data_IF_310020838491
#
_entry.id   IF_310020838491
#
_cell.length_a   1.000
_cell.length_b   1.000
_cell.length_c   1.000
_cell.angle_alpha   90.00
_cell.angle_beta   90.00
_cell.angle_gamma   90.00
#
_symmetry.space_group_name_H-M   'P 1'
#
loop_
_entity.id
_entity.type
_entity.pdbx_description
1 polymer ?
#
# COMPACT_ATOMS: atom_id res chain seq x y z
N UNK A 1 -33.61 12.20 2.70
CA UNK A 1 -32.08 11.70 3.08
C UNK A 1 -31.77 10.19 2.82
N UNK A 2 -30.64 9.72 1.62
CA UNK A 2 -30.24 8.32 1.60
C UNK A 2 -29.85 7.80 2.64
N UNK A 3 -30.50 6.77 3.49
CA UNK A 3 -30.32 6.41 4.92
C UNK A 3 -29.52 4.87 4.85
N UNK A 4 -29.11 4.27 5.45
CA UNK A 4 -28.51 2.83 5.73
C UNK A 4 -29.52 2.05 6.21
N UNK A 5 -30.23 1.33 5.12
CA UNK A 5 -31.55 0.01 5.26
C UNK A 5 -30.89 -1.07 6.08
N UNK A 6 -30.14 -1.53 5.84
CA UNK A 6 -29.15 -2.82 5.95
C UNK A 6 -27.47 -2.62 6.37
N UNK A 7 -26.86 -3.75 6.90
CA UNK A 7 -25.89 -4.10 6.90
C UNK A 7 -25.63 -5.68 6.95
N UNK A 8 -24.89 -6.23 5.94
CA UNK A 8 -24.60 -7.62 5.80
C UNK A 8 -22.84 -7.98 5.98
N UNK A 9 -22.16 -8.55 6.39
CA UNK A 9 -20.81 -8.93 6.56
C UNK A 9 -20.72 -10.74 6.12
N UNK A 10 -19.50 -11.09 6.08
CA UNK A 10 -19.62 -12.71 4.92
C UNK A 10 -17.97 -12.56 5.26
N UNK A 11 -17.46 -13.47 6.06
CA UNK A 11 -15.81 -14.54 5.49
C UNK A 11 -15.51 -15.01 3.94
N UNK A 12 -14.25 -13.98 3.43
CA UNK A 12 -14.21 -14.49 2.08
C UNK A 12 -12.69 -14.35 2.54
N UNK A 13 -11.83 -14.67 0.87
CA UNK A 13 -10.36 -15.26 1.30
C UNK A 13 -9.72 -13.88 0.55
N UNK A 14 -8.72 -13.64 1.10
CA UNK A 14 -7.72 -12.70 0.65
C UNK A 14 -7.04 -13.52 -0.69
N UNK A 15 -5.66 -12.86 -1.22
CA UNK A 15 -5.12 -13.20 -2.76
C UNK A 15 -4.34 -14.38 -2.08
N UNK A 16 -3.76 -14.54 -0.55
CA UNK A 16 -3.27 -15.65 0.19
C UNK A 16 -3.80 -16.81 0.70
N UNK A 17 -4.87 -16.67 0.49
CA UNK A 17 -5.97 -18.09 0.90
C UNK A 17 -6.00 -17.33 2.01
N UNK A 18 -6.00 -17.16 3.04
CA UNK A 18 -6.43 -16.61 4.39
C UNK A 18 -7.80 -15.91 4.22
N UNK A 19 -8.94 -16.45 5.13
CA UNK A 19 -9.86 -15.43 5.84
C UNK A 19 -10.02 -13.77 5.68
N UNK A 20 -11.05 -13.23 5.27
CA UNK A 20 -11.06 -12.01 5.17
C UNK A 20 -12.44 -11.36 5.50
N UNK A 21 -12.63 -10.66 6.00
CA UNK A 21 -13.95 -9.77 5.91
C UNK A 21 -14.57 -8.96 4.21
N UNK A 22 -15.45 -8.97 4.23
CA UNK A 22 -16.42 -8.67 2.99
C UNK A 22 -17.80 -8.17 4.14
N UNK A 23 -17.87 -6.57 3.65
CA UNK A 23 -19.22 -5.81 4.24
C UNK A 23 -19.93 -5.64 3.36
N UNK A 24 -21.32 -5.63 3.18
CA UNK A 24 -21.81 -5.15 1.97
C UNK A 24 -22.89 -4.18 2.90
N UNK A 25 -23.47 -2.68 2.33
CA UNK A 25 -24.12 -1.99 2.65
C UNK A 25 -25.53 -1.71 1.81
N UNK A 26 -26.77 -1.84 2.39
CA UNK A 26 -27.93 -1.40 1.81
C UNK A 26 -28.54 -0.12 1.94
N UNK A 27 -29.21 0.37 0.61
CA UNK A 27 -30.25 1.20 0.84
C UNK A 27 -31.02 1.33 -0.31
N UNK A 28 -32.82 1.25 -0.10
CA UNK A 28 -33.39 0.80 -0.88
C UNK A 28 -33.05 -0.07 -1.63
N UNK A 29 -32.66 0.23 -3.30
CA UNK A 29 -32.67 -0.90 -4.12
C UNK A 29 -31.07 -0.84 -4.49
N UNK A 30 -30.37 0.01 -3.99
CA UNK A 30 -28.89 -0.19 -4.48
C UNK A 30 -28.15 -0.80 -3.12
N UNK A 31 -26.93 -1.52 -3.19
CA UNK A 31 -26.10 -2.01 -2.20
C UNK A 31 -24.44 -1.47 -2.73
N UNK A 32 -23.71 -1.72 -1.79
CA UNK A 32 -22.29 -1.63 -2.64
C UNK A 32 -21.51 -2.53 -1.56
N UNK A 33 -20.20 -3.56 -1.80
CA UNK A 33 -19.49 -4.21 -0.97
C UNK A 33 -17.75 -3.74 -0.73
N UNK A 34 -16.97 -4.11 -0.21
CA UNK A 34 -16.04 -3.59 0.15
C UNK A 34 -15.27 -4.82 1.09
N UNK A 35 -14.05 -5.03 0.72
CA UNK A 35 -13.37 -6.65 1.35
C UNK A 35 -11.84 -5.68 1.78
N UNK A 36 -11.38 -5.93 3.34
CA UNK A 36 -10.74 -5.17 3.77
C UNK A 36 -9.49 -6.10 3.59
N UNK A 37 -8.35 -5.77 2.81
CA UNK A 37 -6.90 -6.56 3.06
C UNK A 37 -6.31 -6.38 4.06
N UNK A 38 -5.43 -7.82 4.29
CA UNK A 38 -4.53 -8.42 5.47
C UNK A 38 -3.18 -8.46 5.43
N UNK A 39 -2.42 -7.81 6.10
CA UNK A 39 -1.24 -7.76 5.81
C UNK A 39 -0.22 -9.03 5.88
N UNK A 40 0.88 -9.01 5.62
CA UNK A 40 1.97 -10.66 5.71
C UNK A 40 2.87 -10.03 7.10
N UNK A 41 3.35 -8.70 6.83
CA UNK A 41 4.34 -8.56 8.12
C UNK A 41 3.06 -7.16 8.73
N UNK A 42 3.34 -6.65 9.89
CA UNK A 42 2.57 -5.59 10.28
C UNK A 42 3.26 -4.89 11.21
N UNK A 43 3.19 -3.61 11.27
CA UNK A 43 3.41 -2.82 12.41
C UNK A 43 3.45 -3.03 13.88
N UNK A 44 4.16 -2.79 14.57
CA UNK A 44 3.05 -2.85 16.15
C UNK A 44 2.13 -1.83 16.58
N UNK A 45 1.96 -0.39 16.01
CA UNK A 45 0.89 0.31 15.76
C UNK A 45 -0.14 0.75 15.07
N UNK A 46 -0.23 -1.15 14.21
CA UNK A 46 -0.92 -1.28 13.29
C UNK A 46 -2.48 -0.95 14.28
N UNK A 47 -3.67 -1.10 13.80
CA UNK A 47 -5.12 -0.94 14.33
C UNK A 47 -5.16 -2.49 14.60
N UNK A 48 -5.93 -2.84 15.46
CA UNK A 48 -6.08 -4.20 15.37
C UNK A 48 -6.72 -5.19 14.13
N UNK A 49 -6.36 -6.18 13.65
CA UNK A 49 -7.19 -6.89 13.31
C UNK A 49 -7.55 -8.22 13.58
N UNK A 50 -9.21 -8.01 13.63
CA UNK A 50 -9.94 -9.45 14.92
C UNK A 50 -10.04 -10.28 13.87
N UNK A 51 -8.89 -11.74 14.42
CA UNK A 51 -9.22 -12.66 14.53
C UNK A 51 -9.47 -13.86 15.03
N UNK A 52 -10.36 -15.17 15.09
CA UNK A 52 -10.96 -15.53 16.07
C UNK A 52 -9.93 -16.56 16.85
N UNK A 53 -8.95 -16.73 16.54
CA UNK A 53 -7.85 -17.18 17.33
C UNK A 53 -8.08 -18.97 18.11
N UNK A 54 -9.09 -19.25 17.02
CA UNK A 54 -9.22 -20.73 17.44
C UNK A 54 -8.56 -22.02 16.67
N UNK A 55 -8.03 -22.65 16.77
CA UNK A 55 -7.12 -23.23 15.39
C UNK A 55 -7.52 -24.56 15.48
N UNK A 56 -8.65 -24.87 15.84
CA UNK A 56 -10.10 -25.53 15.06
C UNK A 56 -10.50 -25.16 13.48
N UNK A 57 -10.82 -23.95 13.67
CA UNK A 57 -11.10 -23.17 12.49
C UNK A 57 -10.01 -22.26 11.80
N UNK A 58 -9.55 -23.09 10.22
CA UNK A 58 -9.01 -21.79 9.70
C UNK A 58 -7.24 -21.79 10.33
N UNK A 59 -6.76 -22.82 10.87
CA UNK A 59 -5.98 -22.45 11.88
C UNK A 59 -5.24 -21.36 13.16
N UNK A 60 -7.17 -20.82 13.57
CA UNK A 60 -7.16 -19.63 14.27
C UNK A 60 -7.14 -18.45 13.44
N UNK A 61 -6.87 -18.26 12.17
CA UNK A 61 -7.22 -17.33 10.93
C UNK A 61 -8.31 -16.74 10.47
N UNK A 62 -9.82 -17.58 11.27
CA UNK A 62 -10.90 -17.10 11.15
C UNK A 62 -11.29 -15.87 11.23
N UNK A 63 -12.46 -15.33 10.60
CA UNK A 63 -13.23 -14.23 10.71
C UNK A 63 -13.93 -14.03 11.09
N UNK A 64 -14.68 -14.99 11.66
CA UNK A 64 -16.32 -14.87 11.92
C UNK A 64 -16.91 -14.30 12.73
N UNK A 65 -15.89 -14.22 14.03
CA UNK A 65 -16.27 -13.12 15.43
C UNK A 65 -16.34 -11.77 14.41
N UNK A 66 -15.53 -11.14 13.96
CA UNK A 66 -15.85 -9.66 13.54
C UNK A 66 -17.12 -9.91 12.22
N UNK A 67 -16.96 -10.78 12.28
CA UNK A 67 -18.75 -11.08 10.97
C UNK A 67 -19.75 -10.73 12.00
N UNK A 68 -19.65 -11.08 13.02
CA UNK A 68 -20.94 -11.18 13.81
C UNK A 68 -21.15 -9.95 14.32
N UNK A 69 -19.84 -9.57 14.85
CA UNK A 69 -20.13 -7.78 15.28
C UNK A 69 -20.60 -7.03 14.01
N UNK A 70 -20.18 -6.94 13.04
CA UNK A 70 -20.72 -6.11 11.63
C UNK A 70 -22.02 -6.88 11.76
N UNK A 71 -22.61 -8.01 11.72
CA UNK A 71 -24.24 -8.37 11.26
C UNK A 71 -25.20 -8.14 12.47
N UNK A 72 -24.35 -7.98 13.65
CA UNK A 72 -25.30 -7.47 14.93
C UNK A 72 -24.96 -5.86 15.64
N UNK A 73 -24.16 -5.66 16.20
CA UNK A 73 -23.62 -4.40 16.69
C UNK A 73 -23.54 -3.49 16.08
N UNK A 74 -22.31 -3.47 14.63
CA UNK A 74 -22.44 -2.56 13.89
C UNK A 74 -23.82 -1.86 12.98
N UNK A 75 -24.34 -2.91 12.67
CA UNK A 75 -25.64 -2.77 11.87
C UNK A 75 -26.82 -2.33 12.62
N UNK A 76 -26.64 -2.60 14.00
CA UNK A 76 -27.91 -2.06 14.59
C UNK A 76 -27.95 -0.53 14.43
N UNK A 77 -26.27 -0.27 14.86
CA UNK A 77 -25.88 1.14 15.30
C UNK A 77 -25.62 1.90 14.24
N UNK A 78 -25.60 1.50 12.91
CA UNK A 78 -25.64 2.13 11.92
C UNK A 78 -27.15 2.08 10.60
N UNK A 79 -27.61 1.38 11.29
CA UNK A 79 -29.19 1.77 10.83
C UNK A 79 -29.60 2.79 10.62
N UNK A 80 -30.58 3.88 9.84
CA UNK A 80 -31.24 4.84 9.62
C UNK A 80 -30.02 6.13 9.49
N UNK A 81 -28.62 6.00 9.60
CA UNK A 81 -27.35 6.68 9.71
C UNK A 81 -27.47 7.30 8.21
N UNK A 82 -27.18 8.61 7.56
CA UNK A 82 -26.98 9.06 6.64
C UNK A 82 -26.01 8.71 5.67
N UNK A 83 -25.97 8.16 4.55
CA UNK A 83 -24.57 7.40 3.88
C UNK A 83 -24.03 8.10 3.29
N UNK A 84 -24.52 9.47 3.29
CA UNK A 84 -23.16 10.27 2.54
C UNK A 84 -22.23 11.44 3.45
N UNK A 85 -22.69 10.78 5.28
CA UNK A 85 -22.05 11.44 5.65
C UNK A 85 -20.89 10.76 6.25
N UNK A 86 -19.44 10.23 5.84
CA UNK A 86 -18.59 9.62 5.94
C UNK A 86 -18.33 9.97 7.26
N UNK A 87 -17.94 10.54 7.87
CA UNK A 87 -16.97 11.36 9.01
C UNK A 87 -17.91 10.86 10.20
N UNK A 88 -19.39 11.46 10.04
CA UNK A 88 -20.33 10.79 11.13
C UNK A 88 -20.24 9.21 11.50
N UNK A 89 -20.32 7.92 10.09
CA UNK A 89 -20.41 6.83 10.35
C UNK A 89 -19.16 6.52 10.72
N UNK A 90 -17.89 7.13 10.37
CA UNK A 90 -16.43 6.48 10.88
C UNK A 90 -16.07 7.04 12.48
N UNK A 91 -17.14 7.67 12.56
CA UNK A 91 -17.22 8.35 14.47
C UNK A 91 -17.76 7.46 15.26
N UNK A 92 -18.79 7.23 14.13
CA UNK A 92 -19.97 6.36 15.41
C UNK A 92 -19.19 4.53 15.30
N UNK A 93 -18.52 4.49 14.07
CA UNK A 93 -17.89 3.44 14.20
C UNK A 93 -16.72 3.15 15.61
N UNK A 94 -15.96 4.61 15.26
CA UNK A 94 -14.84 4.55 16.30
C UNK A 94 -15.54 4.93 17.72
N UNK A 95 -16.17 5.21 18.16
CA UNK A 95 -16.99 5.51 19.36
C UNK A 95 -17.27 4.34 20.07
N UNK A 96 -17.97 3.30 19.02
CA UNK A 96 -18.64 2.15 18.99
C UNK A 96 -17.60 1.04 19.76
N UNK A 97 -16.22 1.13 18.95
CA UNK A 97 -15.09 0.05 19.61
C UNK A 97 -14.71 0.77 20.57
N UNK A 98 -14.57 1.78 20.48
CA UNK A 98 -13.72 2.84 22.28
C UNK A 98 -12.30 2.61 22.65
N UNK A 99 -11.73 1.89 21.62
CA UNK A 99 -10.43 1.53 21.92
C UNK A 99 -9.39 2.18 20.85
N UNK A 100 -8.18 2.49 21.57
CA UNK A 100 -7.36 3.25 20.88
C UNK A 100 -6.89 2.58 19.18
N UNK A 101 -6.46 1.21 19.73
CA UNK A 101 -6.28 0.36 17.94
C UNK A 101 -7.45 -0.54 17.81
N UNK A 102 -9.07 -0.03 17.86
CA UNK A 102 -9.70 -0.78 17.33
C UNK A 102 -10.09 -2.40 18.12
N UNK A 103 -10.12 -2.89 19.10
CA UNK A 103 -9.10 -4.04 19.35
C UNK A 103 -11.08 -4.83 19.90
N UNK A 104 -11.90 -4.27 20.06
CA UNK A 104 -12.84 -4.39 20.62
C UNK A 104 -14.05 -4.98 19.36
N UNK A 105 -14.27 -4.25 18.39
CA UNK A 105 -14.92 -4.38 16.75
C UNK A 105 -13.78 -5.29 16.02
N UNK A 106 -12.62 -4.89 15.87
CA UNK A 106 -11.71 -5.10 15.39
C UNK A 106 -11.35 -3.86 13.93
N UNK A 107 -10.36 -3.49 13.35
CA UNK A 107 -10.16 -2.46 12.34
C UNK A 107 -10.83 -3.50 11.30
N UNK A 108 -11.09 -4.60 10.84
CA UNK A 108 -10.81 -5.39 9.40
C UNK A 108 -12.46 -5.12 9.46
N UNK A 109 -13.21 -5.07 10.74
CA UNK A 109 -14.80 -5.03 10.31
C UNK A 109 -15.30 -3.71 10.79
N UNK A 110 -14.51 -2.83 11.34
CA UNK A 110 -14.44 -1.50 10.94
C UNK A 110 -14.60 -0.63 9.23
N UNK A 111 -13.58 -0.99 8.98
CA UNK A 111 -12.78 -0.73 7.93
C UNK A 111 -13.85 -1.17 6.66
N UNK A 112 -14.04 -2.23 6.40
CA UNK A 112 -15.05 -3.20 5.19
C UNK A 112 -16.43 -2.33 5.45
N UNK A 113 -16.87 -1.88 6.67
CA UNK A 113 -17.79 -1.09 6.46
C UNK A 113 -17.94 0.43 5.88
N UNK A 114 -16.75 1.23 6.73
CA UNK A 114 -16.68 2.34 6.44
C UNK A 114 -16.47 2.47 4.43
N UNK A 115 -16.11 1.41 3.90
CA UNK A 115 -15.28 2.05 2.74
C UNK A 115 -17.00 1.48 2.08
N UNK A 116 -17.37 0.19 2.52
CA UNK A 116 -18.73 -0.28 1.44
C UNK A 116 -19.77 0.97 1.75
N UNK A 117 -19.65 1.83 2.75
CA UNK A 117 -20.50 2.82 3.29
C UNK A 117 -19.90 4.16 2.09
N UNK A 118 -18.73 4.25 1.46
CA UNK A 118 -18.35 5.20 0.90
C UNK A 118 -18.35 5.06 -0.46
N UNK A 119 -18.40 3.68 -1.12
CA UNK A 119 -19.01 3.05 -2.18
C UNK A 119 -20.30 3.49 -2.79
N UNK A 120 -21.08 2.83 -1.72
CA UNK A 120 -22.76 3.22 -1.66
C UNK A 120 -22.70 4.81 -2.21
N UNK A 121 -22.45 5.69 -1.28
CA UNK A 121 -22.65 7.04 -1.48
C UNK A 121 -22.02 7.30 -2.65
N UNK A 122 -21.38 7.21 -3.54
CA UNK A 122 -20.52 7.45 -4.41
C UNK A 122 -22.16 6.87 -5.92
N UNK A 123 -22.25 5.24 -5.83
CA UNK A 123 -23.69 4.85 -6.21
C UNK A 123 -24.57 5.33 -5.93
N UNK A 124 -25.37 5.93 -5.19
CA UNK A 124 -26.18 6.77 -4.87
C UNK A 124 -26.18 8.04 -5.66
N UNK A 125 -25.02 8.94 -5.60
CA UNK A 125 -24.87 10.26 -6.22
C UNK A 125 -24.60 10.01 -7.72
N UNK A 126 -24.51 8.66 -7.99
CA UNK A 126 -24.09 8.59 -9.93
C UNK A 126 -23.19 8.86 -10.31
N UNK A 127 -21.77 9.20 -9.09
CA UNK A 127 -20.71 9.64 -9.71
C UNK A 127 -19.67 8.71 -9.46
N UNK A 128 -18.47 8.91 -10.16
CA UNK A 128 -17.18 7.65 -9.95
C UNK A 128 -16.53 7.97 -8.74
N UNK A 129 -16.32 7.09 -8.23
CA UNK A 129 -15.85 6.86 -6.54
C UNK A 129 -14.69 8.16 -6.07
N UNK A 130 -13.52 8.09 -6.83
CA UNK A 130 -12.67 9.21 -6.71
C UNK A 130 -13.47 10.18 -7.12
N UNK A 131 -14.13 10.73 -7.42
CA UNK A 131 -15.18 12.36 -7.22
C UNK A 131 -15.65 12.14 -6.05
N UNK A 132 -15.67 11.34 -5.20
CA UNK A 132 -16.26 11.65 -3.87
C UNK A 132 -15.26 12.04 -2.79
N UNK A 133 -14.09 11.95 -2.60
CA UNK A 133 -12.55 12.15 -2.16
C UNK A 133 -12.42 14.01 -1.61
N UNK A 134 -11.28 13.95 -1.52
CA UNK A 134 -10.76 15.66 -0.95
C UNK A 134 -11.15 16.88 -2.41
N UNK A 135 -11.02 16.24 -3.36
CA UNK A 135 -11.07 17.13 -4.54
C UNK A 135 -12.21 17.10 -5.40
N UNK A 136 -12.50 18.36 -5.64
CA UNK A 136 -13.61 18.96 -6.44
C UNK A 136 -13.07 18.94 -8.19
N UNK A 137 -11.82 19.01 -8.14
CA UNK A 137 -11.68 18.58 -9.89
C UNK A 137 -10.27 18.99 -9.74
N UNK A 138 -9.45 19.02 -10.79
CA UNK A 138 -7.91 18.74 -11.33
C UNK A 138 -7.53 17.27 -11.00
N UNK A 139 -7.72 15.98 -10.80
CA UNK A 139 -7.53 14.72 -10.78
C UNK A 139 -6.33 14.74 -11.27
N UNK A 140 -5.51 13.94 -10.57
CA UNK A 140 -3.99 13.77 -11.30
C UNK A 140 -4.19 11.60 -10.94
N UNK A 141 -3.31 11.51 -12.11
CA UNK A 141 -2.97 9.69 -11.69
C UNK A 141 -1.68 9.78 -11.29
N UNK A 142 -1.62 8.63 -10.21
CA UNK A 142 -0.21 8.50 -9.80
C UNK A 142 0.46 7.72 -10.34
N UNK A 143 1.91 8.00 -10.12
CA UNK A 143 2.65 7.08 -10.58
C UNK A 143 2.79 5.94 -9.71
N UNK A 144 2.87 4.73 -10.70
CA UNK A 144 2.96 3.48 -10.05
C UNK A 144 4.50 2.93 -9.53
N UNK A 145 4.61 2.50 -8.54
CA UNK A 145 6.15 1.96 -7.82
C UNK A 145 5.40 0.49 -7.57
N UNK A 146 5.75 -0.05 -9.36
CA UNK A 146 6.10 -1.59 -9.39
C UNK A 146 6.14 -2.40 -8.92
N UNK A 147 6.30 -3.45 -8.19
CA UNK A 147 7.09 -4.30 -7.42
C UNK A 147 7.06 -5.46 -9.05
N UNK A 148 8.72 -6.07 -8.85
CA UNK A 148 9.12 -6.68 -10.26
C UNK A 148 9.91 -8.20 -9.68
N UNK A 149 10.79 -7.53 -8.51
CA UNK A 149 11.39 -8.61 -7.80
C UNK A 149 11.02 -8.55 -6.15
N UNK A 150 10.60 -10.09 -5.64
CA UNK A 150 9.97 -10.40 -4.41
C UNK A 150 11.16 -10.92 -3.53
N UNK A 151 11.46 -10.06 -2.42
CA UNK A 151 12.21 -10.67 -1.38
C UNK A 151 11.64 -11.17 -0.18
N UNK A 152 12.67 -10.69 0.97
CA UNK A 152 12.12 -10.55 2.60
C UNK A 152 11.38 -11.72 2.64
N UNK A 153 10.21 -11.25 3.32
CA UNK A 153 8.90 -12.11 3.69
C UNK A 153 8.32 -12.69 2.48
N UNK A 154 8.49 -11.52 1.43
CA UNK A 154 7.53 -12.38 0.24
C UNK A 154 8.29 -12.95 -0.44
N UNK A 155 8.94 -13.82 -0.43
CA UNK A 155 9.79 -14.71 -1.22
C UNK A 155 10.65 -15.65 -0.64
N UNK A 156 10.58 -16.57 -0.69
CA UNK A 156 11.47 -17.62 -0.10
C UNK A 156 13.07 -17.97 -0.80
N UNK A 157 13.82 -17.18 -1.27
CA UNK A 157 14.70 -16.71 -2.07
C UNK A 157 15.98 -16.18 -1.43
N UNK A 158 16.48 -15.87 -0.28
CA UNK A 158 17.08 -15.54 0.58
C UNK A 158 17.85 -14.43 0.15
N UNK A 159 17.03 -13.04 -0.42
CA UNK A 159 16.82 -11.88 -0.73
C UNK A 159 16.79 -11.12 0.82
N UNK A 160 17.33 -10.06 0.91
CA UNK A 160 17.06 -9.40 2.12
C UNK A 160 15.94 -8.39 2.27
N UNK A 161 16.32 -7.39 1.13
CA UNK A 161 15.21 -6.44 0.74
C UNK A 161 13.72 -6.94 0.13
N UNK A 162 12.77 -6.92 0.76
CA UNK A 162 11.55 -7.44 0.66
C UNK A 162 11.35 -6.56 -0.99
N UNK A 163 11.39 -5.84 -1.14
CA UNK A 163 10.72 -5.44 -2.54
C UNK A 163 11.27 -4.50 -3.74
N UNK A 164 11.90 -5.24 -4.92
CA UNK A 164 12.30 -4.34 -5.60
C UNK A 164 11.49 -3.90 -7.10
N UNK A 165 11.53 -2.29 -6.72
CA UNK A 165 10.31 -1.70 -7.59
C UNK A 165 10.48 -0.83 -8.93
N UNK A 166 10.32 -0.62 -9.80
CA UNK A 166 10.81 0.30 -10.81
C UNK A 166 9.13 1.40 -10.66
N UNK A 167 9.64 3.08 -10.82
CA UNK A 167 8.70 3.96 -11.20
C UNK A 167 8.93 4.38 -12.71
N UNK A 168 7.85 4.32 -13.94
CA UNK A 168 8.30 4.67 -14.62
C UNK A 168 8.34 6.53 -14.87
N UNK A 169 8.92 7.21 -14.28
CA UNK A 169 9.16 8.93 -14.35
C UNK A 169 9.06 9.76 -15.47
N UNK A 170 9.48 9.07 -16.96
CA UNK A 170 9.04 9.45 -18.10
C UNK A 170 8.10 9.80 -18.51
N UNK A 171 7.59 8.71 -17.93
CA UNK A 171 5.48 8.13 -18.63
C UNK A 171 4.77 9.85 -17.97
N UNK A 172 4.33 10.18 -19.72
CA UNK A 172 3.47 11.41 -19.49
C UNK A 172 2.00 11.00 -19.19
N UNK A 173 1.67 9.30 -19.42
CA UNK A 173 0.04 9.24 -19.44
C UNK A 173 -0.17 8.25 -18.84
N UNK A 174 -0.87 7.82 -17.63
CA UNK A 174 -1.07 6.42 -16.79
C UNK A 174 -0.90 5.09 -18.28
N UNK A 175 -1.22 5.21 -19.19
CA UNK A 175 -1.25 4.42 -20.33
C UNK A 175 0.02 3.90 -20.39
N UNK A 176 0.78 4.94 -21.11
CA UNK A 176 2.85 4.95 -20.90
C UNK A 176 3.30 4.11 -19.81
N UNK A 177 3.15 4.64 -18.74
CA UNK A 177 2.97 4.39 -17.10
C UNK A 177 3.57 2.80 -17.38
N UNK A 178 1.99 1.97 -18.00
CA UNK A 178 1.73 0.93 -17.71
C UNK A 178 2.64 -0.24 -18.87
N UNK A 179 2.62 0.62 -20.12
CA UNK A 179 3.54 0.32 -21.30
C UNK A 179 5.17 -0.01 -21.29
N UNK A 180 5.41 1.26 -20.06
CA UNK A 180 7.25 0.90 -19.50
C UNK A 180 7.45 -0.13 -19.39
N UNK A 181 6.39 -0.44 -17.71
CA UNK A 181 6.19 -1.30 -16.60
C UNK A 181 6.31 -2.48 -17.61
N UNK A 182 5.41 -2.92 -18.40
CA UNK A 182 5.31 -4.16 -19.34
C UNK A 182 6.48 -4.10 -19.71
N UNK A 183 6.66 -3.28 -20.79
CA UNK A 183 8.39 -4.09 -21.70
C UNK A 183 9.56 -4.01 -20.82
N UNK A 184 9.53 -3.42 -19.51
CA UNK A 184 10.80 -3.73 -18.25
C UNK A 184 10.49 -5.46 -17.64
N UNK A 185 9.19 -5.63 -17.52
CA UNK A 185 9.26 -6.62 -16.80
C UNK A 185 9.40 -8.12 -17.74
N UNK A 186 8.98 -7.79 -18.86
CA UNK A 186 9.40 -9.00 -19.97
C UNK A 186 10.41 -9.23 -20.47
N UNK A 187 11.27 -8.10 -20.74
CA UNK A 187 12.93 -7.90 -20.42
C UNK A 187 13.34 -8.58 -19.45
N UNK A 188 13.11 -8.41 -18.03
CA UNK A 188 13.69 -8.74 -16.55
C UNK A 188 13.05 -10.55 -16.86
N UNK A 189 12.08 -11.00 -17.26
CA UNK A 189 11.43 -12.15 -17.48
C UNK A 189 12.76 -13.24 -18.27
N UNK A 190 13.09 -12.29 -19.48
CA UNK A 190 14.10 -13.06 -20.31
C UNK A 190 14.89 -13.07 -19.82
N UNK A 191 15.76 -12.29 -19.37
CA UNK A 191 17.43 -12.13 -18.52
C UNK A 191 17.17 -12.71 -17.57
N UNK A 192 15.96 -13.51 -16.43
CA UNK A 192 15.97 -14.69 -15.51
C UNK A 192 16.08 -15.55 -16.01
N UNK A 193 15.04 -16.03 -17.48
CA UNK A 193 14.97 -17.23 -18.12
C UNK A 193 16.29 -17.71 -18.67
N UNK A 194 17.01 -16.16 -19.01
CA UNK A 194 18.72 -16.88 -19.69
C UNK A 194 19.55 -17.66 -18.70
N UNK A 195 19.68 -17.33 -17.33
CA UNK A 195 20.13 -17.45 -16.67
C UNK A 195 19.92 -19.11 -15.88
N UNK A 196 18.67 -19.49 -16.53
CA UNK A 196 18.21 -20.80 -15.68
C UNK A 196 17.41 -20.49 -14.46
N UNK A 197 16.94 -19.27 -14.14
CA UNK A 197 16.30 -19.10 -13.09
C UNK A 197 14.86 -18.81 -13.30
N UNK A 198 13.74 -19.52 -11.84
CA UNK A 198 12.95 -19.08 -12.29
C UNK A 198 12.25 -17.80 -12.42
N UNK A 199 11.11 -17.93 -12.95
CA UNK A 199 10.11 -17.02 -13.32
C UNK A 199 8.92 -17.12 -12.55
N UNK A 200 8.58 -17.90 -11.20
CA UNK A 200 8.03 -18.16 -10.58
C UNK A 200 7.32 -16.40 -9.60
N UNK A 201 6.21 -16.30 -9.31
CA UNK A 201 6.26 -15.28 -8.93
C UNK A 201 5.90 -14.83 -7.25
N UNK A 202 6.29 -14.31 -6.56
CA UNK A 202 5.77 -14.31 -4.78
C UNK A 202 4.22 -13.41 -4.84
N UNK A 203 3.77 -13.13 -3.19
CA UNK A 203 2.62 -12.53 -3.03
C UNK A 203 2.41 -11.28 -3.42
N UNK A 204 3.17 -10.49 -4.34
CA UNK A 204 3.02 -9.39 -4.92
C UNK A 204 3.00 -9.05 -6.57
N UNK A 205 3.18 -10.21 -6.54
CA UNK A 205 3.12 -10.79 -8.66
C UNK A 205 4.61 -10.65 -8.87
N UNK A 206 5.47 -10.20 -8.29
CA UNK A 206 7.30 -9.80 -8.41
C UNK A 206 7.55 -11.02 -8.48
N UNK A 207 8.96 -11.80 -9.84
CA UNK A 207 9.50 -12.47 -9.70
C UNK A 207 10.68 -12.87 -8.44
N UNK A 208 10.17 -14.24 -8.21
CA UNK A 208 10.82 -15.04 -7.05
C UNK A 208 11.67 -15.66 -7.25
N UNK A 209 13.05 -15.30 -7.53
CA UNK A 209 14.12 -16.30 -8.16
C UNK A 209 14.87 -16.25 -7.17
N UNK A 210 15.65 -17.17 -7.29
CA UNK A 210 16.82 -17.71 -6.15
C UNK A 210 18.39 -17.16 -6.78
N UNK A 211 18.58 -16.00 -5.93
CA UNK A 211 19.30 -14.15 -6.44
C UNK A 211 20.13 -14.75 -4.90
N UNK A 212 21.66 -14.79 -5.00
CA UNK A 212 22.35 -14.67 -3.76
C UNK A 212 22.87 -13.67 -3.28
N UNK A 213 22.21 -12.53 -3.58
CA UNK A 213 22.20 -10.73 -3.16
C UNK A 213 21.51 -9.91 -3.74
N UNK A 214 21.10 -9.05 -2.75
CA UNK A 214 21.07 -7.92 -3.56
C UNK A 214 21.26 -6.88 -4.47
N UNK A 215 22.46 -7.12 -4.66
CA UNK A 215 23.39 -6.10 -5.95
C UNK A 215 22.31 -7.05 -7.16
N UNK A 216 22.83 -8.64 -6.88
CA UNK A 216 22.54 -9.16 -8.57
C UNK A 216 20.91 -9.13 -8.78
N UNK A 217 20.35 -8.63 -7.94
CA UNK A 217 19.07 -8.61 -8.33
C UNK A 217 18.94 -6.36 -9.13
N UNK A 218 19.42 -6.21 -8.40
CA UNK A 218 19.56 -4.77 -8.82
C UNK A 218 20.22 -4.58 -10.40
N UNK A 219 21.33 -5.32 -10.70
CA UNK A 219 21.83 -5.61 -11.68
C UNK A 219 21.17 -6.22 -12.55
N UNK A 220 20.35 -7.01 -12.53
CA UNK A 220 19.12 -7.51 -13.87
C UNK A 220 18.10 -6.32 -13.44
N UNK A 221 17.94 -5.45 -12.58
CA UNK A 221 16.99 -4.70 -12.94
C UNK A 221 17.39 -3.88 -13.86
N UNK A 222 18.41 -3.51 -13.29
CA UNK A 222 19.29 -2.26 -14.72
C UNK A 222 19.57 -2.93 -15.83
N UNK A 223 19.71 -3.94 -16.29
CA UNK A 223 20.32 -4.49 -17.20
C UNK A 223 18.53 -4.79 -18.12
N UNK A 224 17.89 -4.75 -17.41
CA UNK A 224 16.17 -5.06 -17.82
C UNK A 224 15.61 -3.86 -18.40
N UNK A 225 16.15 -2.35 -17.34
CA UNK A 225 15.94 -1.14 -18.10
C UNK A 225 16.11 -0.73 -19.43
N UNK A 226 17.64 -1.24 -19.05
CA UNK A 226 18.60 -0.71 -20.52
C UNK A 226 18.29 -1.58 -21.50
N UNK A 227 17.94 -2.88 -21.89
CA UNK A 227 17.70 -3.59 -22.41
C UNK A 227 16.42 -3.06 -23.54
N UNK A 228 15.65 -2.51 -22.13
CA UNK A 228 14.10 -2.16 -22.67
C UNK A 228 13.98 -0.53 -23.67
N UNK A 229 15.57 0.15 -23.89
CA UNK A 229 15.60 1.37 -24.38
C UNK A 229 15.37 2.31 -23.61
N UNK A 230 15.34 2.21 -22.14
CA UNK A 230 15.65 3.22 -20.95
C UNK A 230 16.71 3.64 -20.44
N UNK A 231 16.87 4.66 -19.96
CA UNK A 231 17.77 5.35 -18.89
C UNK A 231 17.11 5.10 -17.40
N UNK A 232 18.15 4.00 -16.55
CA UNK A 232 17.45 3.63 -15.29
C UNK A 232 18.43 5.29 -14.54
N UNK A 233 17.26 5.48 -13.64
CA UNK A 233 17.08 7.00 -12.98
C UNK A 233 16.92 8.03 -13.41
N UNK A 234 16.66 8.11 -14.72
CA UNK A 234 16.16 9.14 -15.37
C UNK A 234 14.81 8.78 -16.05
N UNK A 235 14.80 8.02 -16.95
CA UNK A 235 13.51 6.97 -17.54
C UNK A 235 12.48 6.49 -16.74
N UNK A 236 13.18 5.67 -16.46
CA UNK A 236 12.80 4.56 -15.15
C UNK A 236 13.68 4.50 -13.96
N UNK A 237 13.06 4.47 -12.22
CA UNK A 237 13.55 4.57 -11.18
C UNK A 237 13.68 3.45 -10.95
N UNK A 238 14.47 3.04 -9.89
CA UNK A 238 14.48 1.65 -8.98
C UNK A 238 13.97 2.25 -7.54
N UNK A 239 13.15 1.69 -7.29
CA UNK A 239 12.76 2.26 -5.68
C UNK A 239 12.70 0.86 -4.85
N UNK A 240 13.17 0.51 -3.35
CA UNK A 240 13.32 -0.10 -2.72
C UNK A 240 12.52 -0.29 -1.19
N UNK A 241 11.66 -1.25 -1.05
CA UNK A 241 11.00 -1.42 0.12
C UNK A 241 12.19 -2.48 0.65
N UNK A 242 12.55 -1.89 2.20
CA UNK A 242 13.90 -3.02 3.01
C UNK A 242 12.96 -3.55 4.00
N UNK A 243 11.65 -3.46 4.52
CA UNK A 243 10.92 -3.83 5.71
C UNK A 243 12.05 -4.16 6.96
N UNK A 244 12.78 -2.77 7.31
CA UNK A 244 13.84 -3.35 8.10
C UNK A 244 13.34 -4.09 9.44
N UNK A 245 12.28 -3.66 9.72
CA UNK A 245 12.10 -4.56 10.90
C UNK A 245 12.00 -6.07 11.38
N UNK A 246 12.30 -6.34 9.94
CA UNK A 246 12.78 -8.29 9.91
C UNK A 246 13.73 -8.43 10.06
N UNK A 247 14.82 -7.38 9.84
CA UNK A 247 16.22 -7.45 9.66
C UNK A 247 16.97 -7.06 11.03
N UNK A 248 16.49 -6.05 12.14
CA UNK A 248 17.31 -5.78 13.09
C UNK A 248 16.98 -6.40 14.35
N UNK A 249 18.42 -6.45 15.11
CA UNK A 249 18.71 -6.94 16.39
C UNK A 249 19.89 -6.07 17.12
N UNK A 250 19.15 -5.84 18.44
CA UNK A 250 19.64 -5.20 19.32
C UNK A 250 20.25 -3.71 18.20
N UNK A 251 19.47 -2.95 17.68
CA UNK A 251 20.06 -1.70 16.50
C UNK A 251 20.73 -2.08 15.55
N UNK A 252 21.08 -3.12 15.73
CA UNK A 252 21.98 -3.45 14.38
C UNK A 252 21.02 -3.80 13.27
N UNK A 253 21.99 -3.74 12.17
CA UNK A 253 20.83 -4.38 10.88
C UNK A 253 21.63 -4.73 10.05
N UNK A 254 21.14 -6.01 9.57
CA UNK A 254 21.59 -7.08 8.33
C UNK A 254 20.83 -6.36 7.30
N UNK A 255 20.81 -5.74 6.10
CA UNK A 255 20.55 -5.29 5.51
C UNK A 255 20.83 -5.90 3.87
N UNK A 256 22.41 -5.52 3.83
CA UNK A 256 23.12 -6.25 2.54
C UNK A 256 23.86 -7.62 2.85
N UNK A 257 23.57 -8.01 4.02
CA UNK A 257 24.20 -9.39 3.68
C UNK A 257 23.71 -10.00 5.84
N UNK A 258 23.89 -11.41 5.72
CA UNK A 258 23.42 -11.95 6.98
C UNK A 258 24.46 -11.28 8.31
N UNK A 259 25.92 -10.74 8.11
CA UNK A 259 26.06 -9.80 9.13
C UNK A 259 25.34 -8.45 9.86
N UNK A 260 25.03 -8.67 10.72
CA UNK A 260 24.60 -7.35 11.75
C UNK A 260 25.60 -6.13 12.02
N UNK A 261 25.44 -5.15 11.36
CA UNK A 261 26.24 -3.80 11.27
C UNK A 261 25.54 -3.01 11.80
N UNK A 262 26.01 -1.35 12.67
CA UNK A 262 25.83 -0.41 13.16
C UNK A 262 24.85 0.22 11.62
N UNK A 263 24.37 1.20 12.75
CA UNK A 263 23.40 2.24 11.51
C UNK A 263 24.43 3.29 11.00
N UNK A 264 25.62 3.77 11.41
CA UNK A 264 26.38 4.12 10.48
C UNK A 264 27.14 3.28 9.45
N UNK A 265 27.32 2.26 9.64
CA UNK A 265 27.57 1.34 8.28
C UNK A 265 26.82 1.31 7.37
N UNK A 266 25.58 1.20 7.84
CA UNK A 266 24.18 1.14 7.53
C UNK A 266 24.06 2.04 6.04
N UNK A 267 23.98 3.31 7.03
CA UNK A 267 23.65 4.08 5.97
C UNK A 267 24.98 4.71 4.77
N UNK A 268 26.29 4.37 5.56
CA UNK A 268 27.06 3.87 4.16
C UNK A 268 26.96 3.02 3.19
N UNK A 269 26.84 1.74 3.42
CA UNK A 269 25.71 0.90 2.39
C UNK A 269 24.89 1.27 1.23
N UNK A 270 23.84 1.71 2.13
CA UNK A 270 22.62 2.54 1.64
C UNK A 270 23.47 3.71 0.42
N UNK A 271 23.85 4.52 0.95
CA UNK A 271 24.63 5.62 -0.07
C UNK A 271 24.99 4.82 -1.56
N UNK A 272 25.60 3.54 -1.20
CA UNK A 272 26.63 2.57 -2.15
C UNK A 272 26.14 2.43 -3.11
N UNK A 273 24.78 1.88 -2.75
CA UNK A 273 23.59 1.10 -4.00
C UNK A 273 23.21 2.30 -4.23
N UNK A 274 22.45 3.78 -3.79
CA UNK A 274 21.86 5.10 -4.35
C UNK A 274 22.69 5.54 -5.18
N UNK A 275 23.88 5.19 -4.98
CA UNK A 275 24.78 6.27 -6.13
C UNK A 275 25.07 5.08 -7.50
N UNK A 276 25.56 4.16 -6.98
CA UNK A 276 25.44 2.94 -7.84
C UNK A 276 24.60 2.30 -8.64
N UNK A 277 23.00 2.43 -8.14
CA UNK A 277 22.12 1.98 -9.02
C UNK A 277 20.64 3.21 -9.00
N UNK A 278 21.38 4.54 -8.91
CA UNK A 278 20.08 5.24 -8.87
C UNK A 278 19.17 5.59 -8.32
N UNK A 279 18.88 4.80 -6.76
CA UNK A 279 17.95 4.45 -6.52
C UNK A 279 17.36 5.79 -5.91
N UNK A 280 16.02 6.19 -6.28
CA UNK A 280 15.26 7.07 -6.10
C UNK A 280 13.86 7.45 -5.27
N UNK A 281 13.89 5.75 -4.40
CA UNK A 281 13.08 6.00 -3.40
C UNK A 281 13.51 4.39 -2.36
N UNK A 282 13.11 4.70 -1.11
CA UNK A 282 13.31 3.88 0.04
C UNK A 282 12.44 3.75 1.23
N UNK A 283 11.57 2.74 1.19
CA UNK A 283 10.99 2.80 2.19
C UNK A 283 11.31 1.69 3.07
N UNK A 284 11.23 1.66 4.47
CA UNK A 284 11.41 1.68 5.94
C UNK A 284 12.59 1.03 5.87
N UNK A 285 13.67 2.15 5.84
CA UNK A 285 15.18 1.75 5.75
C UNK A 285 15.95 1.16 6.99
N UNK A 286 15.24 1.85 8.46
CA UNK A 286 15.33 1.10 9.95
C UNK A 286 13.71 0.61 10.80
N UNK A 287 14.12 0.15 11.53
CA UNK A 287 13.10 -0.16 12.68
C UNK A 287 12.29 1.16 12.29
N UNK A 288 10.60 0.38 13.06
CA UNK A 288 10.04 1.68 13.13
C UNK A 288 9.92 2.54 14.64
N UNK A 289 10.83 2.01 15.34
CA UNK A 289 11.06 3.28 16.51
C UNK A 289 12.75 3.67 16.74
N UNK A 290 13.21 3.63 15.32
CA UNK A 290 14.76 4.43 15.61
C UNK A 290 14.77 5.30 14.70
N UNK A 291 14.52 6.17 15.45
CA UNK A 291 13.88 7.59 15.63
C UNK A 291 15.10 8.36 14.08
N UNK A 292 16.40 8.26 15.30
CA UNK A 292 17.77 9.01 15.30
C UNK A 292 18.12 8.32 13.72
N UNK A 293 18.22 6.95 13.67
CA UNK A 293 18.38 6.32 12.55
C UNK A 293 17.70 6.94 11.08
N UNK A 294 16.72 7.08 11.18
CA UNK A 294 15.82 7.85 10.17
C UNK A 294 16.23 9.14 10.12
N UNK A 295 16.40 9.82 10.99
CA UNK A 295 16.85 11.63 10.82
C UNK A 295 18.37 11.78 10.30
N UNK A 296 19.11 10.70 10.82
CA UNK A 296 20.44 10.64 10.11
C UNK A 296 20.45 10.17 8.37
N UNK A 297 19.77 9.01 8.25
CA UNK A 297 19.43 8.87 6.80
C UNK A 297 19.17 9.56 5.87
N UNK A 298 18.38 10.93 5.85
CA UNK A 298 17.72 11.80 5.92
C UNK A 298 18.66 12.99 5.23
N UNK A 299 19.42 13.26 6.22
CA UNK A 299 20.75 14.05 6.31
C UNK A 299 21.75 13.50 5.34
N UNK A 300 21.56 12.23 4.88
CA UNK A 300 23.13 11.92 4.28
C UNK A 300 22.54 11.74 2.44
N UNK A 301 21.58 11.47 2.38
CA UNK A 301 20.59 10.88 1.51
C UNK A 301 19.81 12.23 0.63
N UNK A 302 20.20 13.20 -0.14
CA UNK A 302 19.69 14.58 -0.36
C UNK A 302 18.80 13.77 -1.85
N UNK A 303 17.99 14.45 -2.22
CA UNK A 303 17.13 13.72 -3.62
C UNK A 303 16.54 12.03 -3.61
N UNK A 304 16.61 11.47 -2.40
CA UNK A 304 16.31 10.10 -2.49
C UNK A 304 14.86 10.63 -1.53
N UNK A 305 13.92 9.61 -1.90
CA UNK A 305 12.49 9.58 -0.98
C UNK A 305 12.74 8.51 -0.15
N UNK A 306 12.72 8.94 0.95
CA UNK A 306 12.67 8.13 2.01
C UNK A 306 11.32 7.94 2.66
N UNK A 307 10.17 6.83 2.38
CA UNK A 307 8.95 6.10 2.75
C UNK A 307 8.85 5.55 4.16
N UNK A 308 7.98 6.04 5.06
CA UNK A 308 7.46 5.30 6.40
C UNK A 308 6.42 4.46 6.00
N UNK A 309 6.09 3.39 6.49
CA UNK A 309 5.21 2.62 6.18
C UNK A 309 5.17 2.00 7.66
N UNK A 310 6.21 1.36 7.88
CA UNK A 310 5.61 0.58 9.78
C UNK A 310 6.04 1.70 10.74
N UNK A 311 6.98 2.76 10.29
CA UNK A 311 7.39 3.71 11.11
C UNK A 311 6.05 5.01 11.50
N UNK A 312 5.15 4.99 10.17
CA UNK A 312 4.22 5.81 10.71
C UNK A 312 2.83 5.12 10.72
N UNK A 313 2.61 3.75 10.19
CA UNK A 313 1.13 2.94 10.24
C UNK A 313 0.26 3.78 9.78
N UNK A 314 -0.16 5.11 9.18
CA UNK A 314 -1.13 5.42 8.69
C UNK A 314 -1.72 6.55 9.85
N UNK A 315 -0.94 6.49 10.66
CA UNK A 315 -1.18 7.04 11.88
C UNK A 315 -0.63 8.69 12.15
N UNK A 316 -1.70 9.84 12.16
CA UNK A 316 -1.33 10.77 12.67
C UNK A 316 -0.28 11.62 13.19
N UNK A 317 -0.68 10.74 14.33
CA UNK A 317 0.49 11.14 16.08
C UNK A 317 1.80 10.78 15.33
N UNK A 318 1.97 9.62 15.11
CA UNK A 318 3.38 9.26 14.14
C UNK A 318 4.28 9.71 13.37
N UNK A 319 2.83 10.44 11.93
CA UNK A 319 3.53 11.19 10.74
C UNK A 319 3.74 12.58 11.78
N UNK A 320 3.11 12.99 12.56
CA UNK A 320 3.47 14.43 13.34
C UNK A 320 5.10 14.09 13.64
N UNK A 321 5.67 13.13 14.35
CA UNK A 321 6.25 12.91 15.42
C UNK A 321 7.35 12.71 14.83
N UNK A 322 7.10 12.38 13.01
CA UNK A 322 8.30 11.96 11.73
C UNK A 322 8.50 13.46 11.43
N UNK A 323 7.37 14.24 11.28
CA UNK A 323 7.90 15.64 10.33
C UNK A 323 8.77 16.18 11.70
N UNK A 324 8.84 16.22 13.08
CA UNK A 324 9.55 17.27 13.54
C UNK A 324 10.76 16.28 14.00
N UNK A 325 10.61 15.22 13.60
CA UNK A 325 12.01 14.86 13.55
C UNK A 325 12.98 14.73 12.84
N UNK A 326 12.42 15.27 11.42
CA UNK A 326 13.09 15.09 9.76
C UNK A 326 13.17 13.68 9.40
N UNK A 327 12.77 12.43 9.81
CA UNK A 327 12.83 11.11 9.60
C UNK A 327 12.50 10.93 8.44
N UNK A 328 11.54 11.02 7.81
CA UNK A 328 11.30 10.80 6.45
C UNK A 328 10.80 11.66 5.33
N UNK A 329 10.06 11.88 3.93
CA UNK A 329 9.45 13.05 2.96
C UNK A 329 8.34 12.86 2.44
N UNK A 330 8.24 11.10 2.57
CA UNK A 330 7.07 10.95 2.00
C UNK A 330 6.36 9.72 3.23
N UNK A 331 5.22 8.93 3.15
CA UNK A 331 4.62 7.98 3.74
C UNK A 331 3.88 7.44 2.55
N UNK A 332 3.89 6.30 3.05
CA UNK A 332 2.87 4.73 2.70
C UNK A 332 1.57 5.11 3.30
N UNK A 333 0.41 5.10 2.58
CA UNK A 333 -0.78 4.64 3.18
C UNK A 333 -1.88 3.48 2.92
N UNK A 334 -2.04 2.96 4.17
CA UNK A 334 -2.62 1.67 3.99
C UNK A 334 -4.10 2.10 4.68
N UNK A 335 -5.16 1.41 4.35
CA UNK A 335 -6.29 1.64 5.21
C UNK A 335 -6.51 1.31 6.60
N UNK A 336 -6.19 -0.50 6.43
CA UNK A 336 -6.48 -1.08 7.09
C UNK A 336 -5.45 -0.76 8.48
N UNK A 337 -4.67 -0.32 8.04
CA UNK A 337 -3.06 0.40 9.28
C UNK A 337 -3.69 1.09 10.38
N UNK A 338 -5.25 1.97 10.13
CA UNK A 338 -6.05 3.06 10.65
C UNK A 338 -7.27 2.40 10.84
N UNK A 339 -8.23 2.01 10.19
CA UNK A 339 -9.01 1.06 10.33
C UNK A 339 -10.24 2.25 9.47
N UNK A 340 -10.12 3.73 9.16
CA UNK A 340 -11.50 4.08 9.02
C UNK A 340 -11.15 4.85 7.33
N UNK A 341 -11.90 5.15 6.62
CA UNK A 341 -11.94 6.11 6.03
C UNK A 341 -11.21 7.37 6.19
N UNK A 342 -12.27 7.81 7.18
CA UNK A 342 -12.21 9.54 7.49
C UNK A 342 -10.74 9.67 8.03
N UNK A 343 -10.23 8.67 8.85
CA UNK A 343 -9.00 9.00 9.54
C UNK A 343 -7.73 8.74 8.29
N UNK A 344 -8.15 7.63 7.32
CA UNK A 344 -7.06 7.89 6.38
C UNK A 344 -6.92 9.29 5.39
N UNK A 345 -7.90 9.56 5.60
CA UNK A 345 -7.95 10.87 4.87
C UNK A 345 -7.79 12.28 5.59
N UNK A 346 -7.95 12.34 6.59
CA UNK A 346 -6.46 13.55 7.76
C UNK A 346 -5.04 13.44 7.41
N UNK A 347 -5.01 11.86 7.37
CA UNK A 347 -3.61 11.56 7.58
C UNK A 347 -3.29 11.93 5.82
N UNK A 348 -3.97 11.88 5.00
CA UNK A 348 -3.25 11.97 3.52
C UNK A 348 -3.07 13.92 3.53
N UNK A 349 -4.17 14.37 3.90
CA UNK A 349 -4.47 15.56 3.94
C UNK A 349 -3.37 16.75 5.13
N UNK A 350 -3.68 15.60 5.90
CA UNK A 350 -1.52 16.34 6.68
C UNK A 350 -0.65 16.03 5.92
N UNK A 351 -0.30 14.96 5.55
CA UNK A 351 0.69 14.83 4.90
C UNK A 351 1.45 15.52 3.54
N UNK A 352 -0.04 16.21 2.64
CA UNK A 352 -0.26 16.85 1.70
C UNK A 352 0.34 18.64 2.27
N UNK A 353 -0.21 18.89 3.36
CA UNK A 353 0.06 20.26 3.71
C UNK A 353 1.19 20.55 4.28
N UNK A 354 2.02 19.10 4.73
CA UNK A 354 3.56 19.35 4.71
C UNK A 354 4.54 19.17 4.25
N UNK A 355 4.22 18.82 2.85
CA UNK A 355 4.91 18.74 1.95
C UNK A 355 5.21 17.44 1.55
N UNK A 356 4.81 16.30 2.13
CA UNK A 356 5.13 15.18 1.87
C UNK A 356 4.83 14.27 1.01
N UNK A 357 5.41 13.33 0.27
CA UNK A 357 4.72 12.80 -0.79
C UNK A 357 4.10 11.44 0.07
N UNK A 358 2.84 11.04 -0.86
CA UNK A 358 1.49 10.23 -0.73
C UNK A 358 1.56 9.22 -1.12
N UNK A 359 1.91 7.78 -1.38
CA UNK A 359 2.24 6.56 -1.41
C UNK A 359 1.32 5.26 -1.40
N UNK A 360 -0.48 5.42 -1.86
CA UNK A 360 -1.73 4.84 -1.52
C UNK A 360 -1.01 3.29 -2.12
N UNK A 361 -1.11 2.39 -0.69
CA UNK A 361 -0.40 0.84 -1.12
C UNK A 361 -2.03 0.15 -0.82
N UNK A 362 -1.70 -0.87 -1.46
CA UNK A 362 -2.04 -2.34 -0.92
C UNK A 362 -1.31 -3.12 0.27
N UNK A 363 -2.09 -4.19 0.47
CA UNK A 363 -1.08 -5.01 1.29
C UNK A 363 -0.92 -6.55 0.74
N UNK A 364 0.03 -7.39 0.99
CA UNK A 364 0.53 -8.78 0.55
C UNK A 364 -0.73 -9.52 0.74
N UNK A 365 -1.43 -9.57 1.57
CA UNK A 365 -3.34 -10.61 1.29
C UNK A 365 -3.97 -9.41 0.81
N UNK A 366 -4.27 -9.27 -0.27
CA UNK A 366 -4.93 -8.39 -1.31
C UNK A 366 -6.40 -8.91 -1.89
N UNK A 367 -7.55 -8.25 -2.33
CA UNK A 367 -8.40 -9.03 -2.94
C UNK A 367 -8.32 -8.26 -4.38
N UNK A 368 -9.76 -8.44 -4.95
CA UNK A 368 -9.78 -7.42 -6.46
C UNK A 368 -11.10 -6.53 -6.47
N UNK A 369 -10.75 -5.82 -5.38
CA UNK A 369 -11.33 -4.35 -4.37
C UNK A 369 -11.02 -3.49 -5.22
N UNK A 370 -11.04 -2.31 -5.65
CA UNK A 370 -9.99 -1.18 -6.41
C UNK A 370 -10.63 0.09 -5.71
N UNK A 371 -10.88 -0.45 -4.42
CA UNK A 371 -10.98 0.93 -3.49
C UNK A 371 -9.75 1.90 -3.34
N UNK A 372 -8.32 1.32 -3.45
CA UNK A 372 -7.34 2.18 -3.38
C UNK A 372 -7.12 2.70 -4.81
N UNK A 373 -7.21 2.40 -5.68
CA UNK A 373 -7.11 2.92 -7.15
C UNK A 373 -8.02 4.57 -7.29
N UNK A 374 -9.33 4.61 -6.61
CA UNK A 374 -10.28 5.38 -6.93
C UNK A 374 -9.50 6.76 -5.62
N UNK A 375 -8.94 5.97 -4.18
CA UNK A 375 -8.75 7.16 -3.72
C UNK A 375 -7.72 7.77 -4.03
N UNK A 376 -5.93 7.15 -4.45
CA UNK A 376 -5.32 7.46 -4.97
C UNK A 376 -5.73 8.96 -6.04
N UNK A 377 -6.32 8.49 -7.15
CA UNK A 377 -6.80 9.76 -7.69
C UNK A 377 -7.67 11.08 -7.10
N UNK A 378 -8.28 10.69 -6.09
CA UNK A 378 -9.75 11.24 -5.74
C UNK A 378 -9.00 11.85 -4.61
N UNK A 379 -7.73 11.89 -4.39
CA UNK A 379 -7.03 12.48 -3.35
C UNK A 379 -5.64 12.93 -3.91
N UNK A 380 -5.48 12.71 -5.26
CA UNK A 380 -4.32 13.39 -5.98
C UNK A 380 -3.27 12.95 -5.29
N UNK A 381 -3.01 11.89 -4.40
CA UNK A 381 -1.37 10.86 -3.61
C UNK A 381 -1.08 10.75 -5.08
N UNK A 382 0.66 10.86 -5.24
CA UNK A 382 1.42 11.00 -5.96
C UNK A 382 1.90 9.94 -6.72
N UNK A 383 1.74 9.22 -5.91
CA UNK A 383 2.29 6.86 -6.36
C UNK A 383 0.91 6.60 -5.59
N UNK A 384 1.01 5.31 -6.26
CA UNK A 384 0.53 3.68 -5.91
C UNK A 384 1.30 2.71 -6.03
N UNK A 385 1.36 2.03 -4.94
CA UNK A 385 2.25 0.57 -4.81
C UNK A 385 1.17 -0.59 -4.78
N UNK A 386 0.94 -1.11 -5.88
CA UNK A 386 -0.21 -2.33 -5.88
C UNK A 386 0.32 -3.49 -6.32
N UNK A 387 1.58 -3.88 -6.28
CA UNK A 387 2.21 -4.94 -6.68
C UNK A 387 2.49 -4.91 -8.13
N UNK A 388 3.04 -6.23 -9.43
CA UNK A 388 3.37 -6.43 -10.16
C UNK A 388 2.24 -6.44 -11.16
N UNK A 389 2.80 -7.01 -12.36
CA UNK A 389 1.59 -6.90 -13.38
C UNK A 389 1.25 -8.32 -13.60
N UNK A 390 1.68 -9.09 -12.62
CA UNK A 390 0.56 -10.31 -12.33
C UNK A 390 -0.50 -10.42 -10.89
N UNK A 391 -0.94 -11.69 -11.03
CA UNK A 391 -2.01 -11.85 -10.35
C UNK A 391 -3.47 -10.67 -10.34
N UNK A 392 -4.36 -11.40 -10.32
CA UNK A 392 -5.75 -10.70 -11.10
C UNK A 392 -5.76 -9.31 -9.59
N UNK A 393 -5.73 -9.32 -8.29
CA UNK A 393 -5.95 -8.63 -7.40
C UNK A 393 -5.18 -7.58 -7.53
N UNK A 394 -3.95 -7.20 -8.19
CA UNK A 394 -2.71 -6.22 -8.34
C UNK A 394 -3.26 -5.73 -9.67
N UNK A 395 -3.48 -6.14 -10.58
CA UNK A 395 -4.17 -5.77 -12.09
C UNK A 395 -5.30 -5.30 -11.66
N UNK A 396 -5.89 -5.77 -11.20
CA UNK A 396 -7.55 -5.33 -11.19
C UNK A 396 -7.08 -3.60 -10.63
N UNK A 397 -6.57 -3.30 -9.79
CA UNK A 397 -6.31 -2.09 -9.86
C UNK A 397 -5.77 -0.66 -10.73
N UNK A 398 -4.54 -1.56 -11.53
CA UNK A 398 -4.50 -0.63 -12.61
C UNK A 398 -5.08 -0.72 -13.66
N UNK A 399 -6.33 -1.65 -13.68
CA UNK A 399 -7.38 -1.49 -14.94
C UNK A 399 -8.11 -0.47 -14.36
N UNK A 400 -8.33 -0.56 -13.15
CA UNK A 400 -9.40 0.67 -12.71
C UNK A 400 -8.80 1.90 -12.69
N UNK A 401 -7.48 2.70 -12.61
CA UNK A 401 -6.61 3.46 -13.21
C UNK A 401 -6.60 3.78 -14.31
N UNK A 402 -6.51 2.80 -15.34
CA UNK A 402 -6.48 2.97 -17.00
C UNK A 402 -8.49 3.20 -17.09
N UNK A 403 -9.02 2.76 -16.37
CA UNK A 403 -10.80 3.37 -16.89
C UNK A 403 -11.07 4.99 -16.26
N UNK A 404 -10.04 5.08 -15.02
CA UNK A 404 -10.14 6.52 -14.63
C UNK A 404 -9.67 7.47 -15.59
N UNK A 405 -8.47 6.96 -15.86
CA UNK A 405 -7.53 8.00 -17.57
C UNK A 405 -8.61 8.48 -18.47
N UNK A 406 -9.27 7.36 -19.11
CA UNK A 406 -10.38 7.17 -20.27
C UNK A 406 -11.22 8.57 -20.04
N UNK A 407 -11.85 8.31 -18.85
CA UNK A 407 -12.82 8.88 -18.10
C UNK A 407 -12.24 10.56 -18.13
N UNK A 408 -11.56 10.38 -17.66
CA UNK A 408 -10.81 12.10 -17.44
C UNK A 408 -10.56 12.53 -19.16
N UNK A 409 -10.08 11.33 -20.05
CA UNK A 409 -9.91 12.17 -21.09
C UNK A 409 -8.61 13.19 -21.38
N UNK A 410 -8.88 14.36 -22.46
CA UNK A 410 -7.98 15.46 -22.17
C UNK A 410 -7.40 16.23 -21.44
N UNK A 411 -8.07 15.78 -19.77
CA UNK A 411 -7.68 16.49 -18.34
C UNK A 411 -7.07 15.12 -17.78
N UNK A 412 -6.79 13.98 -17.96
CA UNK A 412 -6.02 13.19 -17.56
C UNK A 412 -4.73 13.69 -17.50
N UNK A 413 -3.89 13.54 -16.67
CA UNK A 413 -2.16 14.11 -16.29
C UNK A 413 -1.75 13.13 -15.22
N UNK A 414 -0.01 13.06 -15.47
CA UNK A 414 0.35 11.92 -13.94
C UNK A 414 0.29 13.32 -13.06
N UNK A 415 0.66 12.73 -11.71
CA UNK A 415 0.69 13.49 -10.57
C UNK A 415 2.33 14.35 -10.72
N UNK A 416 2.62 15.32 -9.58
CA UNK A 416 4.48 15.52 -9.61
C UNK A 416 4.99 14.10 -8.80
N UNK A 417 6.40 13.93 -9.02
CA UNK A 417 7.44 12.46 -8.63
C UNK A 417 8.30 13.77 -7.85
N UNK A 418 8.37 14.87 -7.99
CA UNK A 418 9.62 15.77 -7.31
C UNK A 418 9.02 17.37 -6.73
#
# INVERSE_FOLDING_TARGET
>A
MSKILKIRARQVFDSRGNPTIEAEVYSKNLSASAICPSGASTGTYEAFEKRDNNNKKYLGKSVLGAVNLVNTKISKKLTGANIHDQTRIDTILINLDGTRHKTSLGANAILAVSMATKKLSAKIKRVPLYKTFLLKNNYKLPYPLMNIINGGAHANNGLRIQEFMIRPDKAKSFSEAMRICFVVINNLRKLITKKGLSTSVGDEGGFAPMISSNEKALDLIVAAINKSGFKNGKDVSICLDVAANELINKNKYSIHSKKFVSVDRSIKEYKKIIDKYKIKSIEDPFGENDWVAWSKLMKNTQNVQIVGDDLYVTNLERLKKGFLNNSSNSILIKLNQIGTVSETLEVIKFAQIIGYKTIISHRSGDSEDTFIADLAVGTNSNQIKTGSLARSERVAKYNQLLRIEEELGKKASMSKIH
#
